data_IF_872862061611
#
_entry.id   IF_872862061611
#
_cell.length_a   1.000
_cell.length_b   1.000
_cell.length_c   1.000
_cell.angle_alpha   90.00
_cell.angle_beta   90.00
_cell.angle_gamma   90.00
#
_symmetry.space_group_name_H-M   'P 1'
#
loop_
_entity.id
_entity.type
_entity.pdbx_description
1 polymer ?
#
# COMPACT_ATOMS: atom_id res chain seq x y z
N UNK A 1 -18.98 -3.68 -11.22
CA UNK A 1 -19.43 -3.01 -10.17
C UNK A 1 -17.75 -2.73 -9.65
N UNK A 2 -17.06 -1.55 -10.35
CA UNK A 2 -15.89 -0.99 -9.40
C UNK A 2 -16.40 -0.72 -8.10
N UNK A 3 -15.96 -1.22 -7.17
CA UNK A 3 -15.81 -0.47 -5.28
C UNK A 3 -14.98 0.32 -5.32
N UNK A 4 -15.81 1.47 -5.35
CA UNK A 4 -15.03 2.78 -5.36
C UNK A 4 -14.87 2.96 -3.73
N UNK A 5 -14.97 2.48 -2.65
CA UNK A 5 -15.18 1.97 -1.40
C UNK A 5 -12.95 1.78 -1.05
N UNK A 6 -12.86 1.88 0.46
CA UNK A 6 -11.48 1.51 0.48
C UNK A 6 -11.23 0.22 0.81
N UNK A 7 -10.38 -0.16 0.10
CA UNK A 7 -10.15 -1.60 0.08
C UNK A 7 -8.75 -2.30 -0.03
N UNK A 8 -8.51 -3.31 0.99
CA UNK A 8 -6.84 -3.68 1.70
C UNK A 8 -6.55 -4.73 0.02
N UNK A 9 -5.71 -4.68 -0.44
CA UNK A 9 -5.13 -5.50 -1.48
C UNK A 9 -4.14 -6.29 -1.36
N UNK A 10 -4.73 -8.00 -1.12
CA UNK A 10 -3.67 -8.89 -1.35
C UNK A 10 -2.43 -8.76 -1.99
N UNK A 11 -1.55 -8.24 -1.98
CA UNK A 11 -0.29 -8.44 -2.82
C UNK A 11 0.68 -9.68 -1.99
N UNK A 12 1.03 -10.47 -2.82
CA UNK A 12 2.59 -11.17 -2.85
C UNK A 12 3.83 -10.63 -2.14
N UNK A 13 3.88 -9.86 -3.25
CA UNK A 13 5.34 -8.13 -3.00
C UNK A 13 5.00 -7.17 -3.30
N UNK A 14 5.76 -6.08 -2.99
CA UNK A 14 5.53 -4.39 -3.41
C UNK A 14 5.80 -4.27 -4.97
N UNK A 15 6.16 -5.19 -5.66
CA UNK A 15 6.21 -5.16 -7.13
C UNK A 15 4.57 -5.18 -7.54
N UNK A 16 4.01 -6.23 -7.16
CA UNK A 16 2.69 -6.47 -7.57
C UNK A 16 1.75 -5.44 -7.32
N UNK A 17 1.97 -4.45 -5.91
CA UNK A 17 1.59 -3.28 -5.74
C UNK A 17 1.34 -1.77 -7.02
N UNK A 18 2.90 -1.95 -6.90
CA UNK A 18 3.07 -1.36 -7.56
C UNK A 18 2.67 -0.99 -9.13
N UNK A 19 2.71 -2.56 -9.69
CA UNK A 19 2.49 -2.44 -11.21
C UNK A 19 0.73 -2.41 -11.02
N UNK A 20 0.17 -3.08 -10.30
CA UNK A 20 -1.80 -2.67 -10.06
C UNK A 20 -1.85 -1.60 -10.29
N UNK A 21 -0.97 -0.15 -9.08
CA UNK A 21 -1.33 1.41 -8.92
C UNK A 21 -0.43 1.84 -10.31
N UNK A 22 0.32 1.30 -11.18
CA UNK A 22 0.91 1.92 -12.23
C UNK A 22 -0.16 2.09 -13.38
N UNK A 23 -0.86 0.83 -13.76
CA UNK A 23 -1.51 0.55 -14.49
C UNK A 23 -3.12 1.32 -14.15
N UNK A 24 -3.52 1.32 -13.38
CA UNK A 24 -4.99 1.58 -12.59
C UNK A 24 -4.67 3.16 -12.11
N UNK A 25 -4.05 3.79 -11.66
CA UNK A 25 -4.14 5.10 -11.42
C UNK A 25 -4.33 6.39 -12.08
N UNK A 26 -5.11 7.22 -11.96
CA UNK A 26 -5.58 8.62 -12.46
C UNK A 26 -4.66 9.75 -11.81
N UNK A 27 -3.60 10.66 -12.56
CA UNK A 27 -3.48 11.82 -11.45
C UNK A 27 -4.71 12.67 -10.96
N UNK A 28 -4.12 12.95 -9.85
CA UNK A 28 -2.94 13.35 -9.10
C UNK A 28 -2.91 12.49 -8.24
N UNK A 29 -2.19 10.58 -8.47
CA UNK A 29 -2.32 9.77 -7.55
C UNK A 29 -1.39 9.73 -6.87
N UNK A 30 -1.04 8.90 -5.41
CA UNK A 30 -0.10 8.92 -4.22
C UNK A 30 0.02 7.78 -4.02
N UNK A 31 1.71 7.14 -4.05
CA UNK A 31 1.95 5.82 -3.36
C UNK A 31 2.69 6.29 -2.25
N UNK A 32 2.09 5.85 -0.95
CA UNK A 32 3.10 5.93 0.22
C UNK A 32 3.40 4.72 0.68
N UNK A 33 4.64 5.20 1.10
CA UNK A 33 5.62 3.83 1.22
C UNK A 33 5.82 4.13 3.11
N UNK A 34 5.33 3.01 4.04
CA UNK A 34 5.18 2.90 5.13
C UNK A 34 7.25 2.08 5.69
N UNK A 35 7.67 2.68 5.27
CA UNK A 35 9.28 2.69 5.61
C UNK A 35 10.40 3.66 5.30
N UNK A 36 11.40 3.77 5.59
CA UNK A 36 12.89 4.62 4.66
C UNK A 36 12.76 4.47 3.06
N UNK A 37 13.16 5.23 2.22
CA UNK A 37 13.65 5.34 0.87
C UNK A 37 14.47 3.84 0.99
N UNK A 38 15.67 3.40 1.41
CA UNK A 38 16.73 2.74 1.71
C UNK A 38 16.06 1.33 1.89
N UNK A 39 14.95 1.36 3.25
CA UNK A 39 14.62 -0.05 2.93
C UNK A 39 13.97 -0.42 1.73
N UNK A 40 13.47 0.13 1.66
CA UNK A 40 12.02 0.17 -0.08
C UNK A 40 12.68 -0.73 -0.90
N UNK A 41 14.10 0.10 -1.57
CA UNK A 41 15.08 -0.11 -2.64
C UNK A 41 15.17 -1.21 -1.94
N UNK A 42 15.63 -1.92 -0.86
CA UNK A 42 16.50 -2.91 -0.59
C UNK A 42 15.60 -4.46 -0.64
N UNK A 43 14.47 -3.82 -0.53
CA UNK A 43 13.33 -4.79 -0.43
C UNK A 43 12.85 -5.30 -1.88
N UNK A 44 13.06 -3.87 -2.38
CA UNK A 44 12.77 -4.22 -4.37
C UNK A 44 12.95 -4.99 -4.72
N UNK A 45 14.86 -4.80 -4.44
CA UNK A 45 16.31 -5.74 -4.97
C UNK A 45 16.22 -7.29 -4.64
N UNK A 46 15.82 -7.41 -3.12
CA UNK A 46 15.73 -9.03 -2.71
C UNK A 46 14.22 -9.50 -3.33
N UNK A 47 13.19 -9.22 -3.70
CA UNK A 47 12.04 -9.84 -3.91
C UNK A 47 12.89 -10.06 -6.43
N UNK A 48 13.45 -9.23 -6.33
CA UNK A 48 13.90 -9.23 -7.95
C UNK A 48 14.91 -10.51 -8.07
N UNK A 49 15.92 -10.83 -6.63
CA UNK A 49 16.84 -11.87 -6.96
C UNK A 49 16.31 -13.07 -6.58
N UNK A 50 15.37 -13.26 -5.61
CA UNK A 50 14.60 -14.32 -5.44
C UNK A 50 13.40 -14.68 -6.66
N UNK A 51 13.35 -13.94 -7.37
CA UNK A 51 12.71 -14.78 -8.90
C UNK A 51 13.20 -15.00 -9.78
N UNK A 52 15.17 -14.83 -9.55
CA UNK A 52 15.99 -15.43 -10.37
C UNK A 52 15.87 -17.42 -10.36
N UNK A 53 16.37 -18.29 -11.67
CA UNK A 53 15.99 -19.57 -11.89
C UNK A 53 16.69 -20.04 -10.99
N UNK A 54 15.47 -20.88 -10.35
CA UNK A 54 15.65 -22.37 -9.83
C UNK A 54 15.13 -23.49 -10.26
N UNK A 55 14.19 -22.92 -11.23
CA UNK A 55 13.14 -24.48 -12.30
C UNK A 55 13.97 -24.46 -13.41
N UNK A 56 14.74 -24.39 -13.98
CA UNK A 56 15.29 -24.83 -15.00
C UNK A 56 15.51 -26.29 -15.16
N UNK A 57 14.51 -26.98 -15.01
CA UNK A 57 14.02 -27.90 -15.06
C UNK A 57 12.82 -28.59 -15.37
N UNK A 58 11.93 -28.82 -16.58
CA UNK A 58 11.55 -29.79 -17.18
C UNK A 58 9.57 -29.28 -16.48
N UNK A 59 9.01 -28.20 -17.28
CA UNK A 59 7.66 -28.45 -17.83
C UNK A 59 7.21 -27.39 -18.39
N UNK A 60 6.88 -27.27 -19.60
CA UNK A 60 6.03 -26.50 -20.68
C UNK A 60 5.19 -25.13 -20.31
N UNK A 61 5.44 -24.36 -20.85
CA UNK A 61 4.41 -23.23 -21.68
C UNK A 61 3.59 -22.94 -20.89
N UNK A 62 3.63 -22.13 -19.75
CA UNK A 62 2.59 -21.06 -19.29
C UNK A 62 3.17 -19.72 -19.45
N UNK A 63 2.91 -18.91 -19.62
CA UNK A 63 4.03 -17.46 -19.26
C UNK A 63 3.88 -17.11 -18.02
N UNK A 64 4.96 -16.94 -17.65
CA UNK A 64 5.32 -16.55 -16.22
C UNK A 64 5.03 -15.52 -16.02
N UNK A 65 4.12 -15.06 -15.24
CA UNK A 65 3.25 -13.55 -15.33
C UNK A 65 4.44 -12.58 -14.28
N UNK A 66 4.75 -11.94 -15.57
CA UNK A 66 5.23 -10.68 -15.83
C UNK A 66 5.73 -9.34 -14.94
N UNK A 67 6.20 -9.81 -13.10
CA UNK A 67 6.03 -8.76 -12.20
C UNK A 67 6.97 -7.85 -12.17
N UNK A 68 8.62 -8.94 -13.22
CA UNK A 68 9.69 -7.98 -12.70
C UNK A 68 10.33 -7.57 -14.48
N UNK A 69 9.26 -7.81 -15.35
CA UNK A 69 9.39 -7.09 -16.46
C UNK A 69 9.52 -5.85 -16.98
N UNK A 70 8.48 -5.49 -15.91
CA UNK A 70 8.38 -3.50 -16.10
C UNK A 70 9.22 -2.70 -15.57
N UNK A 71 10.20 -3.69 -14.82
CA UNK A 71 11.35 -2.41 -13.92
C UNK A 71 12.38 -3.00 -14.60
N UNK A 72 12.67 -4.10 -15.42
CA UNK A 72 13.71 -4.30 -16.66
C UNK A 72 13.31 -3.36 -17.65
N UNK A 73 12.23 -3.59 -18.26
CA UNK A 73 11.68 -3.53 -19.53
C UNK A 73 10.77 -2.13 -19.49
N UNK A 74 10.25 -0.81 -19.10
CA UNK A 74 9.43 -0.13 -18.78
C UNK A 74 9.02 0.21 -20.21
N UNK A 75 7.53 0.03 -20.60
CA UNK A 75 7.57 0.63 -21.76
C UNK A 75 6.98 1.97 -21.84
N UNK A 76 7.21 3.05 -23.04
CA UNK A 76 7.33 4.14 -22.58
C UNK A 76 6.12 4.84 -22.24
N UNK A 77 5.02 3.92 -22.27
CA UNK A 77 3.21 4.56 -21.11
C UNK A 77 3.63 4.09 -19.85
N UNK A 78 4.18 2.90 -19.60
CA UNK A 78 4.32 2.91 -18.30
C UNK A 78 5.26 3.97 -17.68
N UNK A 79 6.21 4.31 -18.53
CA UNK A 79 7.17 5.75 -18.28
C UNK A 79 6.70 7.00 -17.84
N UNK A 80 6.01 7.14 -18.87
CA UNK A 80 4.86 8.16 -19.33
C UNK A 80 3.75 8.33 -17.67
N UNK A 81 3.43 7.32 -16.93
CA UNK A 81 2.43 7.50 -16.34
C UNK A 81 2.75 7.37 -15.02
N UNK A 82 4.10 6.28 -14.68
CA UNK A 82 4.68 6.60 -13.31
C UNK A 82 5.13 8.45 -13.14
N UNK A 83 5.59 8.89 -14.34
CA UNK A 83 5.63 10.75 -13.54
C UNK A 83 4.80 11.26 -13.24
N UNK A 84 3.57 10.45 -13.45
CA UNK A 84 1.94 11.48 -12.87
C UNK A 84 1.95 10.67 -11.21
N UNK A 85 2.53 9.59 -10.68
CA UNK A 85 2.33 8.94 -9.22
C UNK A 85 3.46 9.66 -8.72
N UNK A 86 3.12 10.32 -7.61
CA UNK A 86 4.00 10.78 -6.29
C UNK A 86 4.10 9.67 -5.32
N UNK A 87 5.44 9.49 -4.88
CA UNK A 87 5.81 8.69 -3.90
C UNK A 87 6.09 9.29 -2.69
N UNK A 88 5.70 8.89 -1.46
CA UNK A 88 5.83 9.46 -0.15
C UNK A 88 6.45 8.36 0.55
N UNK A 89 7.33 8.62 1.25
CA UNK A 89 8.42 7.79 2.26
C UNK A 89 8.24 8.13 3.55
N UNK A 90 7.32 7.60 4.56
CA UNK A 90 7.32 7.45 5.90
C UNK A 90 7.51 5.93 6.71
N UNK A 91 8.73 6.84 7.12
CA UNK A 91 9.69 6.11 8.01
C UNK A 91 9.11 5.34 9.40
N UNK A 92 7.68 6.47 10.26
CA UNK A 92 7.28 6.15 11.40
C UNK A 92 5.88 6.75 10.88
N UNK A 93 5.28 6.08 12.25
CA UNK A 93 3.16 6.87 12.11
C UNK A 93 3.46 8.26 12.52
N UNK A 94 4.09 9.45 12.76
CA UNK A 94 3.86 10.18 13.13
C UNK A 94 4.35 10.60 11.74
N UNK A 95 5.32 10.60 10.67
CA UNK A 95 5.60 10.67 9.34
C UNK A 95 3.80 10.73 8.50
N UNK A 96 3.81 9.42 9.01
CA UNK A 96 2.67 8.71 8.04
C UNK A 96 1.67 9.97 8.31
N UNK A 97 1.45 9.76 9.44
CA UNK A 97 -0.16 10.71 10.03
C UNK A 97 0.19 12.06 9.45
N UNK A 98 1.06 12.71 9.76
CA UNK A 98 1.65 14.13 9.57
C UNK A 98 1.13 14.55 8.34
N UNK A 99 1.60 13.81 6.86
CA UNK A 99 1.53 13.04 5.52
C UNK A 99 0.31 13.19 5.38
N UNK A 100 -0.83 12.20 5.89
CA UNK A 100 -2.18 12.44 5.49
C UNK A 100 -3.18 13.54 6.02
N UNK A 101 -2.34 14.23 7.34
CA UNK A 101 -3.25 14.92 7.71
C UNK A 101 -3.57 16.61 6.66
N UNK A 102 -2.12 16.60 6.34
CA UNK A 102 -1.66 17.47 5.09
C UNK A 102 -2.21 17.33 3.51
N UNK A 103 -2.70 15.97 3.58
CA UNK A 103 -2.58 15.49 2.00
C UNK A 103 -3.82 16.02 1.03
N UNK A 104 -5.14 16.82 1.40
CA UNK A 104 -5.75 17.68 0.50
C UNK A 104 -5.21 18.86 0.20
N UNK A 105 -4.81 19.46 1.27
CA UNK A 105 -3.62 21.00 0.41
C UNK A 105 -2.94 20.37 -0.43
N UNK A 106 -1.77 19.42 0.11
CA UNK A 106 -0.85 18.70 -1.16
C UNK A 106 -1.45 17.87 -2.69
N UNK A 107 -2.79 17.41 -2.76
CA UNK A 107 -3.81 17.73 -3.96
C UNK A 107 -4.36 18.83 -4.42
N UNK A 108 -4.41 19.61 -3.81
CA UNK A 108 -4.85 21.00 -4.27
C UNK A 108 -4.27 21.91 -5.10
N UNK A 109 -2.94 21.61 -4.25
CA UNK A 109 -1.58 22.36 -5.07
C UNK A 109 -0.93 21.90 -6.24
N UNK A 110 -1.02 20.75 -6.25
CA UNK A 110 -0.63 19.55 -7.55
C UNK A 110 -2.02 19.73 -8.48
N UNK A 111 -2.91 19.78 -8.47
CA UNK A 111 -4.22 20.27 -9.26
C UNK A 111 -4.12 21.09 -9.73
N UNK A 112 -3.87 22.45 -9.21
CA UNK A 112 -3.29 23.56 -9.87
C UNK A 112 -2.10 24.12 -10.59
N UNK A 113 -0.68 23.09 -9.91
CA UNK A 113 0.53 23.25 -10.68
C UNK A 113 0.34 22.23 -12.38
N UNK A 114 -0.76 21.34 -11.80
CA UNK A 114 -0.20 20.39 -13.42
C UNK A 114 -1.51 20.50 -14.22
N UNK A 115 -1.61 21.62 -14.45
CA UNK A 115 -3.29 22.26 -15.73
C UNK A 115 -2.64 21.79 -16.72
N UNK A 116 -1.62 20.98 -16.95
CA UNK A 116 -1.12 20.46 -18.78
C UNK A 116 -0.99 18.91 -17.93
N UNK A 117 -1.42 18.28 -17.50
CA UNK A 117 -1.17 16.80 -16.78
C UNK A 117 -2.11 16.26 -16.75
N UNK A 118 -3.31 16.58 -17.29
CA UNK A 118 -4.75 16.13 -17.21
C UNK A 118 -5.16 15.13 -18.37
N UNK A 119 -3.92 15.37 -19.66
CA UNK A 119 -4.50 14.36 -20.69
C UNK A 119 -4.06 13.16 -20.64
N UNK A 120 -3.51 12.96 -19.41
CA UNK A 120 -3.65 11.39 -19.07
C UNK A 120 -4.91 10.60 -18.66
N UNK A 121 -5.70 11.70 -18.05
CA UNK A 121 -6.91 11.71 -17.49
C UNK A 121 -7.79 11.15 -18.40
N UNK A 122 -8.11 9.19 -18.01
CA UNK A 122 -9.47 8.78 -18.59
C UNK A 122 -10.50 9.80 -18.20
N UNK A 123 -11.62 9.90 -19.11
CA UNK A 123 -12.54 9.65 -18.23
C UNK A 123 -13.77 9.22 -17.14
N UNK A 124 -13.79 9.26 -15.93
CA UNK A 124 -13.96 8.28 -14.95
C UNK A 124 -12.94 7.60 -14.52
N UNK A 125 -12.10 8.55 -14.24
CA UNK A 125 -10.83 7.40 -14.18
C UNK A 125 -10.55 8.39 -12.47
N UNK A 126 -10.88 7.92 -11.48
CA UNK A 126 -10.67 8.31 -9.99
C UNK A 126 -8.87 7.90 -9.30
N UNK A 127 -8.46 9.08 -8.75
CA UNK A 127 -6.98 9.09 -8.15
C UNK A 127 -7.17 7.94 -7.26
N UNK A 128 -5.58 7.09 -6.92
CA UNK A 128 -5.53 6.54 -5.94
C UNK A 128 -4.58 7.23 -4.81
N UNK A 129 -4.94 7.26 -4.12
CA UNK A 129 -4.36 7.08 -2.52
C UNK A 129 -4.04 5.40 -2.34
N UNK A 130 -2.64 5.19 -2.18
CA UNK A 130 -2.00 3.75 -1.79
C UNK A 130 -0.81 3.77 -0.61
N UNK A 131 -1.36 2.97 0.28
CA UNK A 131 -0.63 3.11 1.70
C UNK A 131 -0.16 1.21 1.44
N UNK A 132 1.41 1.14 1.76
CA UNK A 132 2.22 0.08 1.07
C UNK A 132 2.59 0.03 2.92
N UNK A 133 2.65 -1.02 3.49
CA UNK A 133 3.45 -1.49 4.78
C UNK A 133 2.55 -0.73 5.99
N UNK A 134 1.47 -0.33 6.33
CA UNK A 134 0.63 1.03 7.24
C UNK A 134 0.49 -0.50 8.34
N UNK A 135 0.56 -1.63 8.71
CA UNK A 135 0.44 -2.53 9.66
C UNK A 135 2.03 -2.79 10.56
N UNK A 136 2.99 -3.05 9.53
CA UNK A 136 4.66 -3.57 9.65
C UNK A 136 4.93 -1.71 10.48
N UNK A 137 4.71 -1.00 9.89
CA UNK A 137 5.07 0.27 10.58
C UNK A 137 4.75 0.60 11.85
N UNK A 138 3.17 -0.01 12.61
CA UNK A 138 3.08 -0.14 13.56
C UNK A 138 3.74 -1.47 14.67
N UNK A 139 3.72 -2.12 14.15
CA UNK A 139 4.61 -3.63 14.77
C UNK A 139 6.36 -3.04 15.66
N UNK A 140 6.90 -1.86 15.60
CA UNK A 140 8.06 -1.82 16.54
C UNK A 140 7.64 -1.10 17.89
N UNK A 141 6.33 -0.21 17.77
CA UNK A 141 5.73 0.70 18.31
C UNK A 141 5.03 0.14 19.50
N UNK A 142 4.57 1.16 20.52
CA UNK A 142 3.46 0.60 21.49
C UNK A 142 1.72 1.60 20.59
N UNK A 143 2.14 1.57 19.67
CA UNK A 143 0.67 2.16 18.79
C UNK A 143 0.73 0.56 18.22
N UNK A 144 1.34 -0.61 18.14
CA UNK A 144 0.83 -1.89 17.57
C UNK A 144 -0.42 -2.64 18.53
N UNK A 145 -1.27 -1.66 18.04
CA UNK A 145 -3.16 -2.01 18.45
C UNK A 145 -3.77 -1.88 17.98
N UNK A 146 -4.79 -2.32 18.37
CA UNK A 146 -6.56 -1.93 17.29
C UNK A 146 -6.53 -0.59 17.56
N UNK A 147 -6.33 0.12 18.55
CA UNK A 147 -6.30 1.38 18.95
C UNK A 147 -5.31 2.49 18.10
N UNK A 148 -4.23 2.05 17.81
CA UNK A 148 -3.08 3.06 17.20
C UNK A 148 -3.80 2.52 15.50
N UNK A 149 -3.27 1.16 15.46
CA UNK A 149 -4.01 1.16 13.74
C UNK A 149 -4.99 1.78 13.52
N UNK A 150 -6.47 1.81 14.10
CA UNK A 150 -7.78 2.25 13.34
C UNK A 150 -7.53 3.74 13.90
N UNK A 151 -6.63 4.37 14.42
CA UNK A 151 -6.69 5.76 14.54
C UNK A 151 -5.74 6.15 13.47
N UNK A 152 -4.97 5.65 12.87
CA UNK A 152 -4.06 5.86 11.59
C UNK A 152 -4.84 5.13 9.90
N UNK A 153 -6.25 4.49 10.43
CA UNK A 153 -6.69 4.05 9.03
C UNK A 153 -7.56 4.96 8.76
N UNK A 154 -8.25 5.44 10.18
CA UNK A 154 -9.59 6.29 10.16
C UNK A 154 -8.61 7.94 9.29
N UNK A 155 -7.82 7.95 9.70
CA UNK A 155 -7.13 9.30 9.09
C UNK A 155 -6.64 9.28 7.49
N UNK A 156 -6.49 7.93 7.08
CA UNK A 156 -6.17 7.43 5.83
C UNK A 156 -7.56 7.48 5.07
N UNK A 157 -8.12 6.63 5.50
CA UNK A 157 -9.98 7.11 5.17
C UNK A 157 -9.99 8.41 4.61
N UNK A 158 -10.33 9.30 5.97
CA UNK A 158 -10.39 11.07 5.84
C UNK A 158 -9.51 11.01 4.87
N UNK A 159 -8.33 11.22 4.79
CA UNK A 159 -7.54 11.97 3.40
C UNK A 159 -7.75 11.65 1.72
N UNK A 160 -8.22 10.08 2.05
CA UNK A 160 -8.81 9.72 0.80
C UNK A 160 -10.03 10.26 0.32
N UNK A 161 -11.15 10.31 1.20
CA UNK A 161 -12.64 10.59 1.30
C UNK A 161 -12.77 12.52 0.56
N UNK A 162 -11.52 12.79 1.32
CA UNK A 162 -11.56 14.36 1.29
C UNK A 162 -11.28 14.84 -0.37
N UNK A 163 -10.22 13.76 -1.04
CA UNK A 163 -9.88 14.40 -1.95
C UNK A 163 -10.19 13.75 -3.25
N UNK A 164 -11.55 12.79 -2.99
CA UNK A 164 -11.86 12.01 -4.17
C UNK A 164 -11.07 10.75 -4.32
N UNK A 165 -10.11 10.37 -3.65
CA UNK A 165 -9.11 9.15 -3.85
C UNK A 165 -9.89 7.73 -3.74
N UNK A 166 -9.50 6.69 -4.54
CA UNK A 166 -9.79 5.56 -3.73
C UNK A 166 -8.88 5.65 -3.02
N UNK A 167 -8.88 4.49 -2.42
CA UNK A 167 -8.03 4.00 -0.87
C UNK A 167 -7.60 2.63 -1.17
N UNK A 168 -5.93 2.13 -1.39
CA UNK A 168 -5.59 1.15 -1.13
C UNK A 168 -4.96 0.73 -0.45
N UNK A 169 -4.64 0.20 0.53
CA UNK A 169 -4.30 -0.17 1.83
C UNK A 169 -3.16 -1.72 1.59
N UNK A 170 -1.90 -2.08 1.48
CA UNK A 170 -1.65 -3.43 1.60
C UNK A 170 -0.43 -3.13 1.81
N UNK A 171 -0.44 -4.84 2.63
CA UNK A 171 0.94 -5.56 3.17
C UNK A 171 1.79 -6.28 1.97
N UNK A 172 3.02 -6.22 2.56
CA UNK A 172 4.37 -7.40 1.88
C UNK A 172 4.71 -8.02 3.16
N UNK A 173 3.89 -9.03 2.66
CA UNK A 173 4.49 -10.33 3.81
C UNK A 173 6.06 -10.57 3.91
N UNK A 174 6.58 -10.70 5.64
CA UNK A 174 7.96 -10.91 5.37
C UNK A 174 8.11 -12.33 6.02
N UNK A 175 6.96 -12.81 6.03
CA UNK A 175 7.24 -14.21 6.67
C UNK A 175 5.96 -15.09 5.88
N UNK A 176 5.64 -16.21 6.23
CA UNK A 176 4.44 -16.98 5.97
C UNK A 176 3.30 -16.59 6.82
N UNK A 177 3.24 -15.92 7.72
CA UNK A 177 1.93 -15.08 8.07
C UNK A 177 1.66 -13.75 7.52
N UNK A 178 0.07 -13.47 7.33
CA UNK A 178 -0.18 -12.40 6.87
C UNK A 178 -0.19 -11.32 7.76
N UNK A 179 0.48 -10.22 7.37
CA UNK A 179 0.13 -9.15 8.21
C UNK A 179 -0.95 -8.67 8.98
N UNK A 180 -1.85 -9.16 7.99
CA UNK A 180 -3.76 -8.72 8.90
C UNK A 180 -3.68 -10.06 9.76
N UNK A 181 -3.80 -11.07 9.85
CA UNK A 181 -4.64 -11.94 10.93
C UNK A 181 -3.60 -12.20 11.91
N UNK A 182 -2.73 -10.92 12.13
CA UNK A 182 -2.04 -10.67 13.15
C UNK A 182 -3.17 -10.55 14.69
N UNK A 183 -2.44 -11.08 15.68
CA UNK A 183 -3.41 -10.50 16.57
C UNK A 183 -3.15 -9.53 17.34
N UNK A 184 -3.68 -8.07 17.91
CA UNK A 184 -3.32 -6.58 18.39
C UNK A 184 -4.07 -6.92 19.68
N UNK A 185 -3.22 -6.06 20.52
CA UNK A 185 -4.31 -5.86 22.21
C UNK A 185 -5.42 -4.81 21.57
N UNK A 186 -6.24 -4.71 22.24
CA UNK A 186 -7.39 -3.41 21.75
C UNK A 186 -6.46 -2.13 22.18
N UNK A 187 -6.08 -1.93 22.94
CA UNK A 187 -4.76 -0.86 23.83
C UNK A 187 -3.56 -0.32 23.39
N UNK A 188 -3.28 0.89 23.49
CA UNK A 188 -2.01 0.88 23.21
C UNK A 188 -1.28 0.49 24.14
N UNK A 189 0.17 -0.34 24.08
CA UNK A 189 0.79 -0.55 25.61
C UNK A 189 1.54 0.36 26.30
N UNK A 190 1.10 1.09 27.11
CA UNK A 190 1.91 1.99 27.88
C UNK A 190 2.81 0.86 28.86
N UNK A 191 4.26 0.90 28.24
CA UNK A 191 5.45 0.03 29.00
C UNK A 191 5.27 0.52 30.55
N UNK A 192 4.43 -0.39 31.39
CA UNK A 192 4.59 -0.62 32.83
C UNK A 192 3.57 -1.55 33.59
N UNK A 193 3.95 -2.87 33.17
CA UNK A 193 3.77 -4.08 34.52
C UNK A 193 4.00 -5.08 33.81
N UNK A 194 5.46 -5.51 34.00
CA UNK A 194 5.79 -6.53 34.62
C UNK A 194 5.17 -8.02 34.92
N UNK A 195 5.85 -9.27 33.87
CA UNK A 195 6.01 -10.20 34.15
C UNK A 195 4.46 -10.50 33.61
N UNK A 196 4.09 -11.31 32.66
CA UNK A 196 3.33 -12.53 32.42
C UNK A 196 1.78 -11.33 31.69
N UNK A 197 1.90 -12.01 30.44
CA UNK A 197 0.54 -11.79 29.62
C UNK A 197 0.16 -10.37 28.98
N UNK A 198 0.19 -10.16 27.90
CA UNK A 198 -1.05 -9.62 27.35
C UNK A 198 -2.44 -9.41 28.01
N UNK A 199 -2.66 -9.27 29.34
CA UNK A 199 -4.13 -8.98 29.85
C UNK A 199 -5.01 -8.20 28.95
N UNK A 200 -5.46 -8.89 28.16
CA UNK A 200 -6.20 -7.53 27.13
C UNK A 200 -7.64 -8.69 26.08
N UNK A 201 -8.39 -8.26 26.03
CA UNK A 201 -8.94 -9.07 24.86
C UNK A 201 -7.74 -8.61 24.01
N UNK A 202 -8.03 -9.38 22.95
CA UNK A 202 -7.19 -9.48 21.25
C UNK A 202 -7.73 -9.14 20.24
N UNK A 203 -7.54 -8.40 19.09
CA UNK A 203 -8.27 -8.70 17.76
C UNK A 203 -7.12 -8.56 16.94
N UNK A 204 -7.75 -9.01 15.77
CA UNK A 204 -7.24 -9.45 14.40
C UNK A 204 -6.46 -8.14 13.84
N UNK A 205 -5.80 -7.77 13.23
CA UNK A 205 -5.69 -6.23 12.71
C UNK A 205 -6.40 -6.21 11.16
N UNK A 206 -6.99 -7.44 10.46
CA UNK A 206 -8.03 -7.72 9.68
C UNK A 206 -9.22 -7.25 10.18
N UNK A 207 -9.88 -7.24 11.32
CA UNK A 207 -10.98 -6.95 12.01
C UNK A 207 -11.11 -5.38 12.35
N UNK A 208 -9.75 -4.73 12.44
CA UNK A 208 -9.65 -3.12 12.68
C UNK A 208 -9.85 -2.77 11.40
N UNK A 209 -9.62 -3.26 9.98
CA UNK A 209 -9.37 -2.34 8.87
C UNK A 209 -10.74 -2.71 8.02
N UNK A 210 -11.54 -4.04 8.26
CA UNK A 210 -12.72 -4.37 7.72
C UNK A 210 -13.95 -3.52 8.15
N UNK A 211 -13.72 -2.45 8.97
CA UNK A 211 -14.60 -1.54 9.49
C UNK A 211 -14.68 -0.37 8.46
N UNK A 212 -13.50 -0.14 7.73
CA UNK A 212 -13.29 0.54 6.77
C UNK A 212 -12.84 0.26 5.61
N UNK A 213 -12.48 -0.95 5.42
CA UNK A 213 -12.07 -1.49 3.87
C UNK A 213 -12.97 -2.82 3.45
N UNK A 214 -12.70 -3.27 3.05
CA UNK A 214 -13.18 -4.53 1.85
C UNK A 214 -11.73 -4.92 1.37
N UNK A 215 -11.68 -6.23 1.44
CA UNK A 215 -10.59 -7.46 1.07
C UNK A 215 -10.50 -7.59 -0.29
N UNK A 216 -9.71 -7.44 -1.11
CA UNK A 216 -9.52 -7.84 -2.37
C UNK A 216 -8.69 -8.52 -2.23
N UNK A 217 -7.92 -9.30 -3.83
CA UNK A 217 -6.70 -9.94 -4.36
C UNK A 217 -6.37 -9.15 -5.83
N UNK A 218 -5.35 -8.98 -6.14
CA UNK A 218 -4.98 -8.23 -7.06
C UNK A 218 -5.47 -9.07 -8.14
N UNK A 219 -6.53 -9.01 -9.34
CA UNK A 219 -6.98 -9.73 -10.17
C UNK A 219 -5.82 -9.41 -11.41
N UNK A 220 -4.64 -10.87 -11.52
CA UNK A 220 -3.44 -11.61 -12.15
C UNK A 220 -4.24 -11.17 -14.17
N UNK A 221 -5.26 -10.22 -14.25
CA UNK A 221 -5.85 -10.30 -15.71
C UNK A 221 -6.66 -9.14 -15.83
N UNK A 222 -6.22 -8.25 -16.51
CA UNK A 222 -6.64 -7.52 -17.62
C UNK A 222 -5.78 -7.41 -18.65
N UNK A 223 -4.88 -8.11 -19.05
CA UNK A 223 -3.86 -7.78 -20.52
C UNK A 223 -4.85 -7.82 -21.63
N UNK A 224 -4.92 -6.25 -22.20
CA UNK A 224 -5.46 -6.17 -23.48
C UNK A 224 -4.18 -4.57 -23.54
#
# INVERSE_FOLDING_TARGET
>A
MNSTGPTVLKASNAEELMQHVLNHHAPPSTLIVCSSKAAFLEALQKSHQFAGPEDAGQAQSAPSSGTGQFLERPTLRLLSTSRTLKLAFCPDITHLRAYLATYSSTISKRLAESKGDTALRLPGATPILAILNPVELHRPTSAFSAQGLNRTLSVAVEAAHSTGSKLILCETPTSDRDPWDEELSILNVTTKRLGEMSVGRTVKAKTVAQRWCTFDRVSSHEAF
#
